data_IF_654367291053
#
_entry.id   IF_654367291053
#
_cell.length_a   1.000
_cell.length_b   1.000
_cell.length_c   1.000
_cell.angle_alpha   90.00
_cell.angle_beta   90.00
_cell.angle_gamma   90.00
#
_symmetry.space_group_name_H-M   'P 1'
#
loop_
_entity.id
_entity.type
_entity.pdbx_description
1 polymer ?
#
# COMPACT_ATOMS: atom_id res chain seq x y z
N UNK A 1 -84.48 23.67 39.93
CA UNK A 1 -83.76 23.25 38.68
C UNK A 1 -82.67 23.71 38.40
N UNK A 2 -81.53 22.65 38.60
CA UNK A 2 -80.31 22.58 38.44
C UNK A 2 -80.29 22.39 36.85
N UNK A 3 -79.23 23.25 36.42
CA UNK A 3 -78.45 23.19 34.66
C UNK A 3 -76.92 22.12 35.30
N UNK A 4 -76.79 21.57 34.49
CA UNK A 4 -75.74 20.57 34.66
C UNK A 4 -75.26 21.50 33.76
N UNK A 5 -73.67 22.15 33.59
CA UNK A 5 -73.08 22.24 32.33
C UNK A 5 -72.10 20.70 32.09
N UNK A 6 -72.28 20.53 31.13
CA UNK A 6 -71.39 19.15 30.54
C UNK A 6 -69.98 20.22 29.33
N UNK A 7 -68.50 20.04 30.19
CA UNK A 7 -67.45 20.65 29.75
C UNK A 7 -67.00 19.40 28.52
N UNK A 8 -66.96 19.63 27.53
CA UNK A 8 -66.29 18.93 26.66
C UNK A 8 -64.83 18.84 26.52
N UNK A 9 -64.29 18.06 26.63
CA UNK A 9 -62.78 18.18 26.71
C UNK A 9 -62.02 17.56 25.43
N UNK A 10 -61.66 18.28 24.56
CA UNK A 10 -61.09 17.87 23.46
C UNK A 10 -59.58 17.41 23.64
N UNK A 11 -59.18 16.44 23.93
CA UNK A 11 -57.48 16.09 23.30
C UNK A 11 -57.32 15.78 22.05
N UNK A 12 -56.28 16.57 22.52
CA UNK A 12 -55.53 17.18 21.07
C UNK A 12 -54.58 15.93 21.02
N UNK A 13 -54.36 14.97 20.36
CA UNK A 13 -53.38 14.03 19.99
C UNK A 13 -52.35 14.64 19.34
N UNK A 14 -50.99 15.22 19.92
CA UNK A 14 -50.05 15.81 19.13
C UNK A 14 -48.89 14.47 18.71
N UNK A 15 -49.06 14.16 17.53
CA UNK A 15 -48.22 13.30 17.12
C UNK A 15 -46.87 13.64 17.01
N UNK A 16 -45.85 13.09 18.04
CA UNK A 16 -44.59 13.81 17.97
C UNK A 16 -43.82 12.17 16.83
N UNK A 17 -43.90 12.69 15.38
CA UNK A 17 -43.18 12.27 14.18
C UNK A 17 -41.88 12.50 14.96
N UNK A 18 -41.00 11.51 15.63
CA UNK A 18 -39.44 11.55 16.09
C UNK A 18 -38.81 11.53 14.84
N UNK A 19 -38.49 12.53 14.25
CA UNK A 19 -37.36 12.37 12.89
C UNK A 19 -36.46 11.64 13.62
N UNK A 20 -36.06 10.04 13.15
CA UNK A 20 -35.15 9.17 13.75
C UNK A 20 -33.49 10.06 12.63
N UNK A 21 -32.82 10.14 14.08
CA UNK A 21 -31.81 11.07 13.29
C UNK A 21 -30.69 10.19 11.86
N UNK A 22 -31.06 10.32 11.01
CA UNK A 22 -30.46 9.78 9.73
C UNK A 22 -29.16 9.11 10.41
N UNK A 23 -28.59 7.81 10.38
CA UNK A 23 -27.29 7.78 11.32
C UNK A 23 -26.58 8.08 9.94
N UNK A 24 -25.89 9.33 9.89
CA UNK A 24 -24.60 9.83 9.61
C UNK A 24 -23.91 8.28 9.17
N UNK A 25 -23.89 7.35 8.28
CA UNK A 25 -22.96 6.71 7.81
C UNK A 25 -21.67 6.96 7.80
N UNK A 26 -20.89 6.76 8.55
CA UNK A 26 -19.30 6.87 8.77
C UNK A 26 -18.92 6.48 7.33
N UNK A 27 -18.45 7.73 6.25
CA UNK A 27 -17.74 7.19 5.57
C UNK A 27 -16.65 6.33 5.78
N UNK A 28 -17.08 5.24 5.40
CA UNK A 28 -15.91 4.20 5.84
C UNK A 28 -14.57 4.76 5.03
N UNK A 29 -13.38 4.59 5.73
CA UNK A 29 -12.20 4.70 5.08
C UNK A 29 -12.43 4.04 3.63
N UNK A 30 -11.85 4.49 2.67
CA UNK A 30 -11.74 4.58 1.45
C UNK A 30 -11.31 4.04 0.90
N UNK A 31 -10.05 3.50 1.55
CA UNK A 31 -8.61 3.59 1.17
C UNK A 31 -8.17 2.49 1.74
N UNK A 32 -7.68 1.06 1.25
CA UNK A 32 -6.70 0.09 1.72
C UNK A 32 -5.77 -0.13 1.31
N UNK A 33 -4.36 0.18 2.53
CA UNK A 33 -2.93 0.24 1.41
C UNK A 33 -2.12 -1.06 2.07
N UNK A 34 -1.88 -1.79 1.30
CA UNK A 34 -1.31 -3.01 1.67
C UNK A 34 0.24 -3.18 1.06
N UNK A 35 1.32 -3.81 1.55
CA UNK A 35 2.49 -4.45 1.11
C UNK A 35 3.69 -4.26 1.66
N UNK A 36 4.46 -3.76 1.67
CA UNK A 36 5.98 -3.78 2.35
C UNK A 36 6.52 -2.67 3.41
N UNK A 37 7.89 -2.79 3.08
CA UNK A 37 8.01 -1.40 3.91
C UNK A 37 8.00 -0.07 2.92
N UNK A 38 8.07 0.01 1.47
CA UNK A 38 7.55 1.11 0.79
C UNK A 38 6.08 1.71 0.87
N UNK A 39 4.84 0.62 1.26
CA UNK A 39 4.25 1.18 1.65
C UNK A 39 3.76 1.44 2.83
N UNK A 40 4.75 1.02 3.84
CA UNK A 40 4.57 1.64 5.58
C UNK A 40 5.30 2.89 5.68
N UNK A 41 6.22 3.29 4.71
CA UNK A 41 7.10 4.50 4.40
C UNK A 41 8.22 4.75 5.45
N UNK A 42 9.07 2.87 5.25
CA UNK A 42 10.02 2.90 6.24
C UNK A 42 11.10 4.14 6.19
N UNK A 43 11.98 4.49 6.90
CA UNK A 43 12.77 5.28 6.74
C UNK A 43 13.64 5.35 8.47
N UNK A 44 14.81 4.42 7.72
CA UNK A 44 15.71 4.17 9.10
C UNK A 44 16.58 5.15 9.91
N UNK A 45 16.11 6.29 9.78
CA UNK A 45 16.34 7.84 10.86
C UNK A 45 15.29 7.99 11.43
N UNK A 46 14.20 7.08 11.11
CA UNK A 46 13.07 7.52 12.34
C UNK A 46 12.93 6.59 13.33
N UNK A 47 12.79 6.74 14.64
CA UNK A 47 12.28 5.52 15.50
C UNK A 47 11.26 4.81 15.21
N UNK A 48 11.32 3.46 14.84
CA UNK A 48 10.32 2.28 14.25
C UNK A 48 9.51 2.17 15.47
N UNK A 49 9.64 2.99 16.87
CA UNK A 49 8.84 2.32 17.91
C UNK A 49 7.06 3.48 17.60
N UNK A 50 7.67 4.59 17.05
CA UNK A 50 6.43 5.72 16.59
C UNK A 50 6.36 5.35 15.12
N UNK A 51 5.07 4.26 14.86
CA UNK A 51 4.46 4.16 13.35
C UNK A 51 4.24 5.17 13.06
N UNK A 52 3.61 6.32 13.42
CA UNK A 52 3.10 7.67 12.72
C UNK A 52 4.41 8.41 12.57
N UNK A 53 5.79 8.03 12.86
CA UNK A 53 6.82 8.75 11.92
C UNK A 53 6.89 8.21 10.71
N UNK A 54 6.60 7.13 9.68
CA UNK A 54 6.78 6.33 8.75
C UNK A 54 5.93 7.18 7.90
N UNK A 55 5.87 7.46 7.43
CA UNK A 55 4.80 8.27 6.07
C UNK A 55 5.25 7.97 4.39
N UNK A 56 4.48 7.04 3.99
CA UNK A 56 4.81 6.05 2.48
C UNK A 56 3.83 6.95 1.64
N UNK A 57 3.96 6.42 0.26
CA UNK A 57 2.98 6.70 -0.52
C UNK A 57 1.32 6.75 -0.78
N UNK A 58 1.03 5.83 0.73
CA UNK A 58 -0.23 5.78 1.08
C UNK A 58 -0.80 6.88 1.33
N UNK A 59 0.27 7.63 2.26
CA UNK A 59 -0.02 9.25 3.09
C UNK A 59 -0.94 10.48 2.17
N UNK A 60 -0.04 10.07 1.12
CA UNK A 60 0.09 11.26 -0.25
C UNK A 60 -1.07 10.54 -1.14
N UNK A 61 -1.36 9.75 -1.46
CA UNK A 61 -2.72 9.44 -2.34
C UNK A 61 -3.53 9.60 -1.42
N UNK A 62 -3.63 9.25 -0.11
CA UNK A 62 -5.21 9.84 0.44
C UNK A 62 -5.19 10.95 0.73
N UNK A 63 -4.30 11.82 1.20
CA UNK A 63 -4.08 13.35 1.25
C UNK A 63 -4.98 13.91 -0.33
N UNK A 64 -4.26 13.31 -1.07
CA UNK A 64 -4.77 13.89 -2.69
C UNK A 64 -5.96 13.62 -3.14
N UNK A 65 -6.64 12.16 -2.31
CA UNK A 65 -8.24 11.72 -2.40
C UNK A 65 -9.45 11.93 -1.59
N UNK A 66 -7.97 13.20 -0.73
CA UNK A 66 -9.01 13.71 0.36
C UNK A 66 -10.28 12.36 1.14
N UNK A 67 -9.33 11.49 1.59
CA UNK A 67 -10.15 9.84 2.21
C UNK A 67 -9.19 9.45 3.36
N UNK A 68 -9.87 8.40 4.13
CA UNK A 68 -8.86 8.12 5.20
C UNK A 68 -8.33 6.78 4.47
N UNK A 69 -6.97 6.44 5.16
CA UNK A 69 -6.88 5.17 4.83
C UNK A 69 -6.16 4.51 5.82
N UNK A 70 -6.31 3.10 5.25
CA UNK A 70 -6.37 2.03 6.05
C UNK A 70 -4.69 1.12 5.90
N UNK A 71 -3.78 1.85 6.64
CA UNK A 71 -1.98 1.55 6.21
C UNK A 71 -2.18 -0.22 6.93
N UNK A 72 -2.10 -1.14 5.97
CA UNK A 72 -1.68 -2.53 6.80
C UNK A 72 -0.21 -2.87 6.50
N UNK A 73 -0.28 -2.24 5.49
CA UNK A 73 1.79 -2.58 5.12
C UNK A 73 2.75 -3.10 6.22
N UNK A 74 3.83 -3.56 5.97
CA UNK A 74 4.44 -4.39 7.06
C UNK A 74 6.13 -4.43 6.48
N UNK A 75 7.26 -3.55 7.00
CA UNK A 75 8.18 -3.91 7.00
C UNK A 75 8.98 -5.32 6.75
N UNK A 76 9.37 -5.22 5.53
CA UNK A 76 10.01 -6.47 5.35
C UNK A 76 8.95 -7.72 4.57
N UNK A 77 7.64 -7.43 4.48
CA UNK A 77 7.27 -8.55 4.20
C UNK A 77 6.76 -8.88 2.65
N UNK A 78 7.26 -10.22 2.71
CA UNK A 78 7.30 -11.12 1.36
C UNK A 78 6.13 -11.69 0.70
N UNK A 79 5.91 -11.83 -0.49
CA UNK A 79 5.16 -12.45 -0.66
C UNK A 79 4.01 -13.93 -0.18
N UNK A 80 5.24 -14.93 0.00
CA UNK A 80 5.09 -15.86 1.02
C UNK A 80 4.44 -15.48 2.19
N UNK A 81 4.68 -14.64 3.42
CA UNK A 81 4.47 -14.24 4.30
C UNK A 81 2.91 -13.53 4.43
N UNK A 82 3.01 -12.82 3.40
CA UNK A 82 1.62 -12.27 3.22
C UNK A 82 0.48 -12.88 3.28
N UNK A 83 0.79 -14.32 2.85
CA UNK A 83 -0.62 -15.21 2.64
C UNK A 83 -0.43 -16.37 3.87
N UNK A 84 0.57 -16.69 4.37
CA UNK A 84 0.62 -17.95 5.50
C UNK A 84 1.79 -16.91 6.60
N UNK A 85 1.73 -17.11 7.75
CA UNK A 85 2.46 -17.01 8.54
C UNK A 85 3.99 -18.12 8.89
N UNK A 86 4.06 -18.91 7.84
CA UNK A 86 5.14 -19.99 7.64
C UNK A 86 5.72 -19.84 6.53
N UNK A 87 4.93 -18.65 5.67
CA UNK A 87 5.77 -18.76 4.44
C UNK A 87 6.82 -18.16 4.13
N UNK A 88 7.72 -17.68 3.39
CA UNK A 88 9.00 -17.00 2.62
C UNK A 88 8.54 -15.50 3.63
N UNK A 89 9.64 -15.17 4.15
CA UNK A 89 9.50 -13.61 4.64
C UNK A 89 10.79 -12.77 4.93
N UNK A 90 10.81 -11.92 4.73
CA UNK A 90 12.54 -11.29 5.01
C UNK A 90 12.52 -10.71 6.75
N UNK A 91 11.76 -9.41 7.07
CA UNK A 91 11.41 -9.17 8.55
C UNK A 91 10.05 -8.75 8.85
N UNK A 92 9.16 -8.94 8.38
CA UNK A 92 7.59 -8.58 8.79
C UNK A 92 7.05 -9.51 10.21
N UNK A 93 7.68 -10.77 10.43
CA UNK A 93 7.13 -11.46 10.86
C UNK A 93 8.10 -11.04 12.83
N UNK A 94 9.56 -10.86 12.37
CA UNK A 94 10.38 -10.55 13.20
C UNK A 94 10.16 -8.65 13.67
N UNK A 95 9.51 -8.03 13.01
CA UNK A 95 9.22 -6.83 13.30
C UNK A 95 7.62 -7.05 14.29
N UNK A 96 7.26 -7.77 13.85
CA UNK A 96 5.72 -7.52 14.63
C UNK A 96 6.08 -8.74 15.87
N UNK A 97 6.51 -9.92 15.78
CA UNK A 97 6.44 -11.01 16.52
C UNK A 97 7.55 -11.09 17.54
N UNK A 98 8.90 -10.75 17.22
CA UNK A 98 9.85 -10.58 18.15
C UNK A 98 10.69 -9.16 18.69
N UNK A 99 10.30 -7.99 17.79
CA UNK A 99 10.64 -7.20 18.18
C UNK A 99 9.82 -5.84 18.44
N UNK A 100 7.90 -6.62 18.33
CA UNK A 100 6.92 -6.34 18.99
C UNK A 100 6.96 -4.40 18.27
N UNK A 101 7.34 -3.86 17.07
CA UNK A 101 7.00 -3.03 16.72
C UNK A 101 5.71 -2.18 15.83
N UNK A 102 5.47 -1.26 16.36
CA UNK A 102 4.03 -1.11 15.75
C UNK A 102 3.60 -0.90 14.54
N UNK A 103 2.71 -1.68 13.93
CA UNK A 103 2.51 -1.23 12.61
C UNK A 103 1.10 0.10 12.54
N UNK A 104 0.78 0.85 11.20
CA UNK A 104 0.30 1.43 11.66
C UNK A 104 -1.74 0.86 11.75
N UNK A 105 -1.81 -0.40 11.42
CA UNK A 105 -2.96 -0.74 11.99
C UNK A 105 -2.64 -2.16 12.66
N UNK A 106 -3.16 -2.38 13.42
CA UNK A 106 -2.28 -4.12 14.40
C UNK A 106 -3.58 -5.16 13.58
N UNK A 107 -3.00 -5.89 13.15
CA UNK A 107 -3.75 -7.26 13.22
C UNK A 107 -2.77 -8.42 13.66
N UNK A 108 -3.18 -9.58 14.37
CA UNK A 108 -2.85 -11.31 14.53
C UNK A 108 -2.02 -11.27 13.65
N UNK A 109 -3.13 -12.04 12.77
CA UNK A 109 -2.74 -12.91 11.45
C UNK A 109 -2.09 -12.53 10.11
N UNK A 110 -1.97 -13.25 9.30
CA UNK A 110 -1.62 -12.86 7.76
C UNK A 110 -1.93 -10.88 7.51
N UNK A 111 -1.27 -10.46 6.32
CA UNK A 111 -1.77 -9.29 5.82
C UNK A 111 -2.85 -9.36 5.39
N UNK A 112 -3.14 -10.81 4.44
CA UNK A 112 -4.34 -11.33 3.42
C UNK A 112 -5.35 -11.39 4.07
N UNK A 113 -5.31 -11.90 5.50
CA UNK A 113 -6.15 -12.45 6.55
C UNK A 113 -7.04 -10.93 6.80
N UNK A 114 -6.18 -10.48 7.24
CA UNK A 114 -6.73 -9.02 7.50
C UNK A 114 -7.51 -8.35 6.63
N UNK A 115 -6.54 -8.08 5.35
CA UNK A 115 -7.25 -7.41 3.86
C UNK A 115 -8.91 -8.29 3.85
N UNK A 116 -8.66 -9.07 3.67
CA UNK A 116 -9.93 -10.34 3.07
C UNK A 116 -11.20 -9.65 4.25
N UNK A 117 -10.77 -9.88 5.68
CA UNK A 117 -12.02 -9.58 6.43
C UNK A 117 -12.20 -8.10 6.52
N UNK A 118 -11.25 -7.08 6.25
CA UNK A 118 -11.45 -5.63 6.04
C UNK A 118 -12.66 -5.40 5.29
N UNK A 119 -11.94 -6.15 3.67
CA UNK A 119 -13.07 -5.40 2.76
C UNK A 119 -14.65 -6.11 2.47
N UNK A 120 -14.60 -7.35 3.51
CA UNK A 120 -15.99 -7.56 3.82
C UNK A 120 -17.09 -7.16 4.67
N UNK A 121 -16.10 -6.16 6.04
CA UNK A 121 -16.48 -5.55 6.59
C UNK A 121 -16.54 -3.74 6.21
N UNK A 122 -16.15 -3.47 4.76
CA UNK A 122 -16.22 -2.23 4.63
C UNK A 122 -16.33 -1.85 3.01
N UNK A 123 -17.64 -2.33 3.04
CA UNK A 123 -17.75 -2.52 1.42
C UNK A 123 -18.21 -1.03 0.45
N UNK A 124 -17.54 -0.21 1.66
CA UNK A 124 -17.55 1.53 0.82
C UNK A 124 -16.02 1.71 0.41
N UNK A 125 -15.24 0.37 0.84
CA UNK A 125 -13.68 0.72 0.27
C UNK A 125 -13.58 0.84 -1.11
N UNK A 126 -13.02 1.96 -1.51
CA UNK A 126 -12.71 2.49 -3.51
C UNK A 126 -11.64 1.60 -4.32
N UNK A 127 -10.60 1.85 -3.06
CA UNK A 127 -9.15 1.99 -3.41
C UNK A 127 -8.39 0.60 -2.57
N UNK A 128 -7.73 -0.21 -3.28
CA UNK A 128 -6.61 -0.72 -3.14
C UNK A 128 -5.32 -0.62 -3.26
N UNK A 129 -4.50 -0.31 -2.74
CA UNK A 129 -2.95 -0.43 -3.59
C UNK A 129 -2.28 -1.54 -2.53
N UNK A 130 -1.10 -2.00 -3.53
CA UNK A 130 -0.13 -3.34 -3.09
C UNK A 130 0.98 -2.79 -3.60
N UNK A 131 2.06 -2.69 -3.18
CA UNK A 131 4.04 -2.72 -3.10
C UNK A 131 4.14 -3.85 -2.75
N UNK A 132 4.88 -4.79 -3.26
CA UNK A 132 4.88 -6.32 -2.58
C UNK A 132 5.57 -7.03 -3.86
N UNK A 133 6.85 -7.77 -3.00
CA UNK A 133 7.47 -8.74 -3.73
C UNK A 133 9.53 -8.66 -3.76
N UNK A 134 9.87 -7.20 -3.16
CA UNK A 134 11.21 -6.80 -3.40
C UNK A 134 11.82 -8.08 -2.38
N UNK A 135 11.19 -8.22 -1.43
CA UNK A 135 11.38 -8.62 0.08
C UNK A 135 11.70 -10.34 0.18
N UNK A 136 10.70 -10.96 -0.87
CA UNK A 136 11.21 -12.29 -1.66
C UNK A 136 12.88 -12.44 -2.06
N UNK A 137 13.54 -11.61 -3.41
CA UNK A 137 14.42 -11.36 -3.47
C UNK A 137 15.66 -11.08 -2.21
N UNK A 138 15.27 -10.26 -1.43
CA UNK A 138 15.87 -10.05 -0.40
C UNK A 138 15.71 -11.09 0.64
N UNK A 139 15.03 -11.92 0.66
CA UNK A 139 15.20 -13.42 1.70
C UNK A 139 15.93 -14.33 1.08
N UNK A 140 15.73 -14.21 -0.45
CA UNK A 140 16.71 -15.26 -1.23
C UNK A 140 18.36 -14.83 -1.20
N UNK A 141 18.59 -13.48 -0.89
CA UNK A 141 20.01 -13.09 -0.90
C UNK A 141 19.99 -13.42 0.28
N UNK A 142 20.03 -12.88 1.53
CA UNK A 142 20.22 -13.38 2.93
C UNK A 142 20.12 -14.02 3.51
N UNK A 143 18.69 -14.88 3.86
CA UNK A 143 18.31 -15.98 4.43
C UNK A 143 18.63 -17.26 3.50
N UNK A 144 18.38 -17.12 2.54
CA UNK A 144 18.57 -18.78 1.99
C UNK A 144 20.28 -18.85 1.32
N UNK A 145 20.81 -17.50 0.47
CA UNK A 145 21.75 -18.04 0.07
C UNK A 145 22.93 -16.91 0.44
N UNK A 146 23.10 -16.32 2.23
CA UNK A 146 23.85 -15.80 2.35
C UNK A 146 24.75 -14.63 1.76
N UNK A 147 24.26 -14.27 0.74
CA UNK A 147 25.10 -13.20 -0.51
C UNK A 147 25.88 -13.90 -1.14
N UNK A 148 25.63 -15.65 -1.24
CA UNK A 148 26.56 -16.08 -2.55
C UNK A 148 26.25 -15.87 -3.78
N UNK A 149 27.00 -15.13 -4.80
CA UNK A 149 25.96 -15.00 -5.94
C UNK A 149 25.84 -15.98 -6.83
N UNK A 150 26.56 -17.12 -6.82
CA UNK A 150 25.90 -18.59 -7.26
C UNK A 150 25.16 -18.64 -6.67
N UNK A 151 24.43 -19.17 -5.94
CA UNK A 151 23.07 -19.52 -5.08
C UNK A 151 22.06 -18.18 -5.42
N UNK A 152 22.60 -17.24 -5.48
CA UNK A 152 21.37 -16.05 -5.64
C UNK A 152 20.70 -16.32 -7.53
N UNK A 153 21.63 -16.35 -8.01
CA UNK A 153 21.70 -16.31 -9.82
C UNK A 153 20.93 -17.97 -10.29
N UNK A 154 21.29 -18.96 -9.46
CA UNK A 154 20.19 -20.15 -9.11
C UNK A 154 19.02 -20.23 -8.85
N UNK A 155 19.03 -19.20 -7.79
CA UNK A 155 17.21 -19.26 -6.97
C UNK A 155 16.56 -18.32 -7.38
N UNK A 156 16.76 -17.10 -8.41
CA UNK A 156 16.30 -16.14 -8.85
C UNK A 156 14.85 -16.84 -9.31
N UNK A 157 14.59 -17.61 -10.60
CA UNK A 157 14.11 -18.35 -11.42
C UNK A 157 12.56 -18.56 -10.47
N UNK A 158 13.34 -19.49 -9.61
CA UNK A 158 12.13 -20.07 -8.87
C UNK A 158 11.62 -18.83 -8.17
N UNK A 159 12.51 -18.41 -7.31
CA UNK A 159 11.73 -17.06 -6.50
C UNK A 159 10.73 -16.26 -7.69
N UNK A 160 11.16 -16.13 -8.67
CA UNK A 160 10.22 -15.04 -9.71
C UNK A 160 8.65 -16.21 -9.71
N UNK A 161 8.68 -17.53 -10.04
CA UNK A 161 8.01 -18.27 -9.99
C UNK A 161 6.70 -18.39 -8.98
N UNK A 162 7.48 -18.20 -8.01
CA UNK A 162 6.98 -18.32 -6.71
C UNK A 162 6.09 -16.95 -5.92
N UNK A 163 6.93 -15.87 -6.42
CA UNK A 163 6.08 -14.69 -6.26
C UNK A 163 5.05 -14.26 -7.36
N UNK A 164 5.19 -14.48 -8.57
CA UNK A 164 3.71 -14.61 -9.67
C UNK A 164 3.19 -15.48 -9.11
N UNK A 165 2.73 -16.74 -8.48
CA UNK A 165 1.69 -17.66 -8.14
C UNK A 165 1.37 -17.05 -6.34
N UNK A 166 2.06 -15.95 -5.70
CA UNK A 166 1.59 -15.77 -5.18
C UNK A 166 0.90 -14.35 -4.83
N UNK A 167 0.97 -14.07 -5.86
CA UNK A 167 0.71 -12.40 -6.45
C UNK A 167 -0.90 -13.21 -6.96
N UNK A 168 -0.95 -14.00 -7.51
CA UNK A 168 -2.13 -14.47 -8.38
C UNK A 168 -3.30 -15.19 -6.94
N UNK A 169 -2.64 -16.16 -6.13
CA UNK A 169 -3.42 -16.20 -5.12
C UNK A 169 -3.81 -14.60 -3.85
N UNK A 170 -3.04 -13.74 -3.47
CA UNK A 170 -3.47 -12.59 -3.24
C UNK A 170 -4.41 -11.85 -3.95
N UNK A 171 -4.41 -11.13 -5.26
CA UNK A 171 -5.51 -10.56 -6.26
C UNK A 171 -6.57 -11.25 -6.25
N UNK A 172 -7.01 -12.65 -6.47
CA UNK A 172 -7.76 -13.81 -6.15
C UNK A 172 -8.19 -13.69 -5.09
N UNK A 173 -7.30 -13.46 -3.88
CA UNK A 173 -8.59 -13.86 -2.90
C UNK A 173 -9.20 -11.97 -2.58
N UNK A 174 -8.46 -11.16 -2.65
CA UNK A 174 -8.82 -9.70 -2.56
C UNK A 174 -10.43 -9.65 -3.51
N UNK A 175 -10.15 -10.07 -4.34
CA UNK A 175 -11.72 -10.15 -5.40
C UNK A 175 -12.62 -11.06 -5.21
N UNK A 176 -11.99 -12.26 -4.70
CA UNK A 176 -13.05 -13.02 -3.71
C UNK A 176 -13.89 -12.75 -2.52
N UNK A 177 -13.39 -11.88 -2.03
CA UNK A 177 -14.11 -11.22 -1.09
C UNK A 177 -15.23 -10.63 -1.62
N UNK A 178 -15.56 -10.36 -2.80
CA UNK A 178 -16.90 -9.49 -3.79
C UNK A 178 -16.16 -8.10 -3.75
N UNK A 179 -15.10 -7.94 -3.46
CA UNK A 179 -14.31 -6.29 -3.66
C UNK A 179 -14.67 -6.24 -4.97
N UNK A 180 -15.00 -5.25 -5.73
CA UNK A 180 -15.02 -4.51 -7.04
C UNK A 180 -14.19 -3.14 -7.75
N UNK A 181 -13.39 -2.88 -6.53
CA UNK A 181 -13.28 -1.72 -6.51
C UNK A 181 -12.06 -1.48 -7.07
N UNK A 182 -11.68 -0.40 -7.71
CA UNK A 182 -9.96 -0.44 -7.85
C UNK A 182 -8.78 -0.86 -7.09
N UNK A 183 -7.88 -1.74 -7.80
CA UNK A 183 -6.63 -2.36 -7.53
C UNK A 183 -5.66 -1.80 -8.28
N UNK A 184 -5.22 -1.13 -7.39
CA UNK A 184 -3.55 -0.69 -8.27
C UNK A 184 -2.43 -1.42 -7.82
N UNK A 185 -1.94 -1.94 -8.20
CA UNK A 185 0.01 -2.46 -7.96
C UNK A 185 0.60 -1.42 -8.27
N UNK A 186 1.45 -0.82 -7.88
CA UNK A 186 2.76 0.19 -7.59
C UNK A 186 3.70 -0.85 -7.64
N UNK A 187 4.83 -0.68 -8.96
CA UNK A 187 6.16 -1.60 -9.77
C UNK A 187 7.36 -1.25 -8.30
N UNK A 188 8.00 -1.44 -8.26
CA UNK A 188 9.62 -0.81 -7.83
C UNK A 188 10.33 -0.07 -8.79
N UNK A 189 10.91 0.78 -7.96
CA UNK A 189 11.78 1.46 -8.82
C UNK A 189 13.24 1.51 -9.11
N UNK A 190 13.85 1.61 -9.90
CA UNK A 190 15.55 0.88 -9.98
C UNK A 190 16.25 1.88 -9.01
N UNK A 191 17.28 1.46 -8.37
CA UNK A 191 18.05 2.12 -7.59
C UNK A 191 19.37 2.77 -8.36
N UNK A 192 19.50 2.55 -9.36
CA UNK A 192 20.68 2.94 -10.45
C UNK A 192 20.12 2.94 -11.52
N UNK A 193 20.01 4.50 -11.98
CA UNK A 193 19.59 5.13 -13.44
C UNK A 193 20.83 5.22 -14.37
N UNK A 194 20.60 4.72 -15.81
CA UNK A 194 19.56 4.48 -16.62
C UNK A 194 19.31 2.71 -16.32
N UNK A 195 20.09 2.21 -15.68
CA UNK A 195 19.88 0.91 -15.79
C UNK A 195 18.50 0.54 -15.22
N UNK A 196 17.90 -0.45 -15.36
CA UNK A 196 16.60 -0.53 -14.86
C UNK A 196 16.43 -2.54 -14.87
N UNK A 197 17.55 -3.07 -15.54
CA UNK A 197 17.34 -4.41 -15.44
C UNK A 197 16.67 -5.12 -14.01
N UNK A 198 17.30 -4.62 -13.25
CA UNK A 198 16.68 -5.29 -12.16
C UNK A 198 16.04 -5.08 -11.61
N UNK A 199 14.79 -3.69 -11.86
CA UNK A 199 13.86 -3.19 -10.91
C UNK A 199 12.73 -3.84 -12.40
N UNK A 200 13.01 -4.32 -13.17
CA UNK A 200 12.06 -4.98 -13.87
C UNK A 200 11.89 -6.58 -14.21
N UNK A 201 13.19 -7.12 -13.66
CA UNK A 201 12.95 -8.31 -13.16
C UNK A 201 12.16 -8.65 -12.21
N UNK A 202 12.69 -7.45 -11.39
CA UNK A 202 11.36 -8.07 -9.77
C UNK A 202 9.87 -7.88 -10.01
N UNK A 203 9.87 -6.85 -10.95
CA UNK A 203 8.26 -6.40 -11.59
C UNK A 203 7.59 -7.12 -12.25
N UNK A 204 7.92 -7.87 -12.82
CA UNK A 204 7.62 -8.67 -14.04
C UNK A 204 6.29 -9.70 -13.32
N UNK A 205 6.73 -10.10 -12.28
CA UNK A 205 5.28 -11.16 -11.37
C UNK A 205 4.43 -10.52 -11.35
N UNK A 206 4.68 -9.44 -11.13
CA UNK A 206 3.37 -8.43 -9.91
C UNK A 206 2.74 -8.00 -11.60
N UNK A 207 3.71 -7.60 -12.65
CA UNK A 207 2.53 -6.85 -13.99
C UNK A 207 2.06 -8.66 -14.61
N UNK A 208 2.39 -9.19 -14.65
CA UNK A 208 1.96 -11.07 -14.89
C UNK A 208 0.84 -11.57 -14.20
N UNK A 209 0.79 -11.62 -12.57
CA UNK A 209 -0.06 -11.52 -12.12
C UNK A 209 -1.70 -10.26 -12.11
N UNK A 210 -1.22 -9.05 -11.64
CA UNK A 210 -2.08 -8.02 -11.86
C UNK A 210 -3.00 -8.49 -13.53
N UNK A 211 -2.52 -8.49 -14.72
CA UNK A 211 -3.14 -9.21 -15.85
C UNK A 211 -4.26 -9.54 -15.76
N UNK A 212 -4.09 -10.48 -14.87
CA UNK A 212 -5.23 -11.61 -15.01
C UNK A 212 -6.34 -11.29 -13.88
N UNK A 213 -6.32 -10.20 -13.09
CA UNK A 213 -7.36 -9.79 -12.63
C UNK A 213 -7.79 -8.82 -12.24
N UNK A 214 -7.91 -7.92 -12.97
CA UNK A 214 -7.89 -6.74 -13.53
C UNK A 214 -7.43 -5.93 -12.46
N UNK A 215 -6.42 -5.96 -12.04
CA UNK A 215 -5.48 -4.82 -11.46
C UNK A 215 -4.64 -3.77 -12.30
N UNK A 216 -4.81 -2.69 -11.94
CA UNK A 216 -3.93 -1.69 -12.57
C UNK A 216 -2.73 -1.90 -12.06
N UNK A 217 -1.64 -1.17 -13.21
CA UNK A 217 -0.08 -1.01 -12.70
C UNK A 217 0.41 0.35 -12.71
N UNK A 218 0.74 0.77 -11.47
CA UNK A 218 1.14 2.20 -11.34
C UNK A 218 2.82 1.85 -11.57
N UNK A 219 3.52 2.60 -12.76
CA UNK A 219 4.96 2.83 -12.68
C UNK A 219 6.05 3.30 -11.81
N UNK A 220 6.71 2.66 -11.04
CA UNK A 220 7.59 3.35 -10.07
C UNK A 220 8.71 3.44 -11.18
N UNK A 221 9.13 3.11 -12.05
CA UNK A 221 10.34 3.40 -12.86
C UNK A 221 10.66 4.68 -13.48
N UNK A 222 9.30 4.97 -14.21
CA UNK A 222 9.72 6.24 -15.01
C UNK A 222 9.59 7.79 -14.11
N UNK A 223 8.45 7.61 -13.29
CA UNK A 223 8.90 8.84 -12.55
C UNK A 223 10.38 9.16 -11.60
N UNK A 224 10.61 7.78 -11.35
CA UNK A 224 12.26 7.80 -10.63
C UNK A 224 13.74 8.15 -11.43
N UNK A 225 13.03 7.67 -13.03
CA UNK A 225 13.86 7.96 -14.24
C UNK A 225 14.19 9.37 -14.41
N UNK A 226 12.96 10.09 -14.63
CA UNK A 226 12.79 10.73 -14.62
C UNK A 226 13.66 12.42 -14.04
N UNK A 227 13.53 11.96 -12.83
CA UNK A 227 13.71 12.60 -11.60
C UNK A 227 15.27 12.74 -11.51
N UNK A 228 15.59 11.08 -11.71
CA UNK A 228 17.43 11.05 -11.44
C UNK A 228 17.83 11.54 -12.66
N UNK A 229 17.28 12.07 -13.73
CA UNK A 229 17.77 12.42 -14.96
C UNK A 229 17.66 13.63 -15.22
N UNK A 230 17.17 14.47 -14.14
CA UNK A 230 17.00 16.21 -14.38
C UNK A 230 18.28 17.25 -14.22
N UNK A 231 18.35 17.95 -14.64
CA UNK A 231 19.57 18.41 -15.10
C UNK A 231 19.92 19.67 -13.49
N UNK A 232 19.23 19.35 -12.59
CA UNK A 232 19.34 19.87 -11.28
C UNK A 232 20.64 18.39 -10.55
N UNK A 233 20.82 17.63 -10.74
CA UNK A 233 21.28 16.45 -10.75
C UNK A 233 22.84 16.58 -10.65
N UNK A 234 23.84 16.86 -9.62
CA UNK A 234 25.80 17.08 -9.98
C UNK A 234 25.66 15.75 -10.90
N UNK A 235 26.91 16.11 -12.02
CA UNK A 235 27.55 15.09 -12.94
C UNK A 235 28.24 14.11 -12.18
N UNK A 236 27.64 13.01 -12.56
CA UNK A 236 28.58 12.02 -11.76
C UNK A 236 27.75 11.40 -10.29
N UNK A 237 26.43 12.08 -10.40
CA UNK A 237 25.59 11.65 -9.28
C UNK A 237 24.61 11.19 -9.97
N UNK A 238 24.52 10.88 -11.46
CA UNK A 238 23.63 10.12 -12.36
C UNK A 238 23.54 9.15 -12.52
N UNK A 239 22.47 8.22 -12.13
CA UNK A 239 22.93 6.88 -11.89
C UNK A 239 22.22 6.42 -10.58
N UNK A 240 22.26 6.94 -9.50
CA UNK A 240 21.89 6.52 -7.77
C UNK A 240 20.72 7.92 -7.85
N UNK A 241 19.78 6.86 -7.11
CA UNK A 241 18.56 7.47 -6.50
C UNK A 241 18.45 8.23 -5.46
N UNK A 242 19.36 7.96 -4.64
CA UNK A 242 20.08 8.17 -3.68
C UNK A 242 20.89 9.77 -3.71
N UNK A 243 21.47 9.71 -5.02
CA UNK A 243 22.43 10.96 -5.36
C UNK A 243 21.46 11.80 -5.81
N UNK A 244 20.40 11.67 -6.05
CA UNK A 244 18.97 11.95 -6.53
C UNK A 244 18.34 12.76 -5.86
N UNK A 245 18.77 12.21 -4.41
CA UNK A 245 17.34 12.47 -3.26
C UNK A 245 16.30 11.83 -3.21
N UNK A 246 15.99 10.51 -3.78
CA UNK A 246 14.87 9.46 -3.99
C UNK A 246 15.09 8.71 -3.33
N UNK A 247 15.44 7.72 -2.95
CA UNK A 247 16.53 7.60 -1.60
C UNK A 247 16.78 7.80 -0.12
N UNK A 248 16.85 7.50 0.58
CA UNK A 248 17.03 7.88 2.16
C UNK A 248 18.73 7.81 2.31
N UNK A 249 19.50 8.59 2.38
CA UNK A 249 20.76 8.15 2.92
C UNK A 249 20.81 7.90 4.35
N UNK A 250 21.03 6.92 4.61
CA UNK A 250 21.02 5.79 5.73
C UNK A 250 21.86 6.63 6.75
N UNK A 251 22.05 7.43 7.84
CA UNK A 251 23.39 7.93 8.88
C UNK A 251 23.14 7.22 9.80
N UNK A 252 22.62 5.92 10.05
CA UNK A 252 22.70 4.70 11.04
C UNK A 252 22.94 3.74 11.01
N UNK A 253 23.43 3.43 9.48
CA UNK A 253 23.62 2.07 9.02
C UNK A 253 24.83 1.73 9.49
N UNK A 254 25.43 0.54 10.33
CA UNK A 254 26.95 0.27 10.49
C UNK A 254 27.64 -0.56 9.42
N UNK A 255 26.66 -1.13 8.37
CA UNK A 255 27.48 -1.69 7.10
C UNK A 255 26.80 -1.30 6.07
N UNK A 256 27.28 -0.66 4.67
CA UNK A 256 28.49 -0.23 5.19
C UNK A 256 28.56 1.20 6.04
N UNK A 257 29.25 1.24 6.53
CA UNK A 257 29.57 2.73 7.47
C UNK A 257 28.60 3.91 7.10
N UNK A 258 28.48 5.05 7.31
CA UNK A 258 27.19 5.95 7.11
C UNK A 258 27.94 7.14 6.44
N UNK A 259 27.68 7.89 5.68
CA UNK A 259 26.42 7.68 5.30
C UNK A 259 26.42 6.86 4.53
N UNK A 260 25.02 5.81 3.97
CA UNK A 260 24.72 4.73 2.98
C UNK A 260 23.48 5.15 2.30
N UNK A 261 23.58 4.98 1.04
CA UNK A 261 22.23 4.71 0.72
C UNK A 261 21.33 3.30 1.12
N UNK A 262 20.52 3.95 1.32
CA UNK A 262 19.03 2.78 1.65
C UNK A 262 17.89 2.53 0.10
N UNK A 263 16.97 1.25 0.42
CA UNK A 263 16.55 1.39 -0.80
C UNK A 263 15.46 1.98 -0.03
N UNK A 264 15.01 2.59 1.06
CA UNK A 264 13.42 3.25 1.03
C UNK A 264 13.39 4.38 -0.01
N UNK A 265 12.57 4.85 -0.43
CA UNK A 265 12.09 6.12 -0.80
C UNK A 265 12.25 7.58 0.44
N UNK A 266 12.99 8.49 -0.16
CA UNK A 266 12.46 9.83 1.28
C UNK A 266 11.21 10.45 0.40
N UNK A 267 10.83 11.47 1.19
CA UNK A 267 9.36 12.32 1.29
C UNK A 267 9.29 12.58 -0.60
N UNK A 268 10.21 13.24 -1.66
CA UNK A 268 10.21 13.39 -2.27
C UNK A 268 10.24 11.85 -3.38
N UNK A 269 10.57 11.08 -3.55
CA UNK A 269 10.44 9.71 -3.86
C UNK A 269 9.02 9.14 -3.57
N UNK A 270 8.45 8.91 -2.11
CA UNK A 270 7.28 8.93 -1.94
C UNK A 270 5.88 9.23 -2.41
N UNK A 271 6.38 10.88 -3.29
CA UNK A 271 5.48 11.89 -3.18
C UNK A 271 5.46 11.44 -5.38
N UNK A 272 6.60 11.34 -5.55
CA UNK A 272 6.45 10.86 -7.18
C UNK A 272 5.80 9.14 -7.52
N UNK A 273 6.15 8.45 -6.10
CA UNK A 273 4.99 7.17 -6.18
C UNK A 273 3.50 7.38 -6.26
N UNK A 274 3.13 8.64 -5.30
CA UNK A 274 2.18 8.40 -5.22
C UNK A 274 0.95 9.05 -6.31
N UNK A 275 2.11 10.02 -7.24
CA UNK A 275 1.85 10.27 -8.15
C UNK A 275 1.65 9.49 -9.45
N UNK A 276 2.43 8.79 -9.58
CA UNK A 276 2.34 7.40 -10.63
C UNK A 276 0.93 6.96 -10.27
N UNK A 277 0.40 6.87 -9.10
CA UNK A 277 -0.97 5.84 -8.68
C UNK A 277 -2.12 6.80 -9.06
N UNK A 278 -1.88 8.38 -8.50
CA UNK A 278 -2.78 8.88 -8.79
C UNK A 278 -3.12 9.04 -10.57
N UNK A 279 -2.35 8.93 -11.00
CA UNK A 279 -2.30 9.14 -12.74
C UNK A 279 -2.88 7.82 -13.43
N UNK A 280 -2.40 6.81 -12.51
CA UNK A 280 -2.95 5.51 -13.10
C UNK A 280 -4.39 5.59 -13.21
N UNK A 281 -5.14 5.89 -11.29
CA UNK A 281 -6.54 5.82 -11.46
C UNK A 281 -6.73 6.68 -12.85
N UNK A 282 -6.19 7.95 -12.72
CA UNK A 282 -7.16 9.32 -13.80
C UNK A 282 -7.21 9.01 -15.17
N UNK A 283 -5.97 7.63 -15.67
CA UNK A 283 -6.56 7.47 -17.29
C UNK A 283 -6.91 6.04 -17.10
N UNK A 284 -7.51 5.67 -15.67
CA UNK A 284 -8.32 4.72 -15.99
C UNK A 284 -9.97 4.77 -15.82
N UNK A 285 -9.85 6.34 -15.59
CA UNK A 285 -11.18 6.61 -15.27
C UNK A 285 -11.84 7.77 -16.29
N UNK A 286 -13.02 7.26 -17.73
CA UNK A 286 -13.45 7.80 -18.64
C UNK A 286 -13.86 9.52 -17.93
N UNK A 287 -13.47 10.14 -18.80
CA UNK A 287 -13.64 12.02 -19.11
C UNK A 287 -13.50 12.60 -17.25
N UNK A 288 -12.36 12.57 -16.74
CA UNK A 288 -12.46 13.93 -16.56
C UNK A 288 -12.48 13.80 -14.73
N UNK A 289 -12.59 12.79 -14.11
CA UNK A 289 -13.12 13.07 -12.63
C UNK A 289 -12.50 11.43 -11.83
N UNK A 290 -11.33 12.20 -10.82
CA UNK A 290 -10.60 10.98 -10.35
C UNK A 290 -12.15 10.51 -9.07
N UNK A 291 -12.89 11.71 -8.59
CA UNK A 291 -13.85 11.23 -7.48
C UNK A 291 -15.33 10.50 -8.45
N UNK A 292 -15.16 10.95 -9.84
CA UNK A 292 -16.22 9.76 -10.64
C UNK A 292 -15.91 8.46 -10.23
N UNK A 293 -14.79 8.51 -10.83
CA UNK A 293 -14.30 6.85 -11.01
C UNK A 293 -14.63 6.41 -9.64
N UNK A 294 -14.09 6.71 -8.73
CA UNK A 294 -14.01 5.80 -7.41
C UNK A 294 -15.18 6.44 -6.74
N UNK A 295 -16.64 7.00 -7.38
CA UNK A 295 -18.05 6.83 -6.14
C UNK A 295 -18.42 5.95 -7.56
N UNK A 296 -18.15 5.00 -9.31
CA UNK A 296 -18.84 4.47 -9.99
C UNK A 296 -18.81 3.02 -9.19
N UNK A 297 -17.93 2.68 -8.69
CA UNK A 297 -18.02 1.26 -8.20
C UNK A 297 -19.26 0.57 -6.93
N UNK A 298 -20.63 1.58 -6.78
CA UNK A 298 -21.66 1.36 -6.46
C UNK A 298 -22.85 0.90 -7.09
N UNK A 299 -23.12 1.11 -8.35
CA UNK A 299 -23.84 0.59 -9.48
C UNK A 299 -24.14 -0.81 -10.19
#
# INVERSE_FOLDING_TARGET
>A
MKVRLLALVSVFALSLLGALPASATSEGHGYLALGDSVAFGTDPNRDPRVASNMVGYPDYVASALNVEDVNASCPGEATGGFISLTGLDNVCRPYRFIYKLPLHVSYSGTQLAFAESYLRANPGTRLVTINLGANDFFALEDHICNFVPACIVAGTPKILTDMEANLETIFKALRGTGYSGLIVALTYYSLQYPDTSGAQLLNGPMIAAAAKYGVLIADGIAPFASAASAPANPPGAAGTTCAAGLTIVDVTSKIPPPPSCNVHPTQLGHQLLAKSILDTIAASCPAGSLHGCLNRSRA
#
